data_IF_438078441685
#
_entry.id   IF_438078441685
#
_cell.length_a   1.000
_cell.length_b   1.000
_cell.length_c   1.000
_cell.angle_alpha   90.00
_cell.angle_beta   90.00
_cell.angle_gamma   90.00
#
_symmetry.space_group_name_H-M   'P 1'
#
loop_
_entity.id
_entity.type
_entity.pdbx_description
1 polymer ?
#
# COMPACT_ATOMS: atom_id res chain seq x y z
N UNK A 1 -4.47 -49.56 -42.80
CA UNK A 1 -4.86 -50.35 -42.89
C UNK A 1 -6.19 -50.31 -42.22
N UNK A 2 -7.31 -50.09 -42.05
CA UNK A 2 -8.50 -50.19 -41.58
C UNK A 2 -9.93 -50.79 -42.31
N UNK A 3 -10.66 -52.16 -41.78
CA UNK A 3 -12.17 -51.52 -41.40
C UNK A 3 -12.34 -52.35 -40.25
N UNK A 4 -13.77 -52.71 -40.18
CA UNK A 4 -14.90 -52.73 -39.32
C UNK A 4 -14.86 -52.78 -37.90
N UNK A 5 -16.06 -52.56 -37.05
CA UNK A 5 -17.38 -52.11 -37.35
C UNK A 5 -18.13 -52.04 -36.04
N UNK A 6 -19.19 -50.99 -35.58
CA UNK A 6 -20.17 -50.53 -35.39
C UNK A 6 -20.82 -52.34 -33.98
N UNK A 7 -21.48 -52.02 -32.95
CA UNK A 7 -22.33 -51.35 -32.60
C UNK A 7 -22.82 -51.14 -31.68
N UNK A 8 -23.80 -50.60 -31.32
CA UNK A 8 -24.60 -49.78 -29.54
C UNK A 8 -25.34 -50.85 -29.57
N UNK A 9 -25.67 -50.45 -28.26
CA UNK A 9 -27.03 -50.93 -28.21
C UNK A 9 -27.01 -50.69 -26.48
N UNK A 10 -27.93 -49.58 -25.27
CA UNK A 10 -28.56 -49.27 -23.93
C UNK A 10 -29.67 -50.08 -24.02
N UNK A 11 -30.47 -49.82 -23.43
CA UNK A 11 -31.96 -50.36 -22.66
C UNK A 11 -31.94 -51.59 -21.85
N UNK A 12 -33.05 -52.05 -21.09
CA UNK A 12 -33.55 -51.86 -20.18
C UNK A 12 -33.80 -52.49 -18.87
N UNK A 13 -34.56 -51.20 -17.68
CA UNK A 13 -34.96 -51.47 -16.71
C UNK A 13 -36.15 -52.60 -16.25
N UNK A 14 -35.78 -53.26 -15.62
CA UNK A 14 -37.47 -54.16 -14.63
C UNK A 14 -37.03 -55.19 -13.65
N UNK A 15 -37.69 -55.01 -12.71
CA UNK A 15 -38.13 -56.30 -12.27
C UNK A 15 -38.10 -56.67 -10.85
N UNK A 16 -38.31 -55.89 -9.57
CA UNK A 16 -39.43 -56.19 -7.94
C UNK A 16 -39.11 -57.61 -7.75
N UNK A 17 -38.88 -57.98 -6.59
CA UNK A 17 -39.38 -59.04 -5.91
C UNK A 17 -39.12 -58.78 -4.35
N UNK A 18 -40.13 -58.88 -3.72
CA UNK A 18 -40.43 -58.57 -2.40
C UNK A 18 -40.21 -59.28 -1.16
N UNK A 19 -40.25 -59.52 0.38
CA UNK A 19 -40.73 -59.90 1.62
C UNK A 19 -39.28 -59.92 2.28
N UNK A 20 -39.13 -60.01 3.93
CA UNK A 20 -39.95 -60.40 4.49
C UNK A 20 -39.38 -59.23 5.91
N UNK A 21 -40.50 -59.44 7.05
CA UNK A 21 -39.75 -59.23 8.67
C UNK A 21 -40.12 -58.22 9.24
N UNK A 22 -41.46 -57.64 9.46
CA UNK A 22 -41.43 -57.82 11.43
C UNK A 22 -41.31 -56.76 12.17
N UNK A 23 -41.73 -55.87 13.25
CA UNK A 23 -41.91 -55.44 14.34
C UNK A 23 -40.74 -54.35 14.54
N UNK A 24 -41.52 -53.36 15.27
CA UNK A 24 -42.22 -52.96 16.78
C UNK A 24 -42.79 -51.57 16.40
N UNK A 25 -43.71 -50.90 16.96
CA UNK A 25 -44.32 -49.96 17.46
C UNK A 25 -43.59 -48.85 17.79
N UNK A 26 -43.42 -47.57 17.91
CA UNK A 26 -43.97 -46.72 18.62
C UNK A 26 -44.05 -45.14 17.97
N UNK A 27 -45.25 -44.57 18.40
CA UNK A 27 -45.99 -43.15 18.57
C UNK A 27 -44.57 -42.29 18.09
N UNK A 28 -45.23 -41.42 17.06
CA UNK A 28 -45.50 -39.99 17.25
C UNK A 28 -45.72 -39.12 16.08
N UNK A 29 -47.44 -38.54 16.50
CA UNK A 29 -47.96 -37.41 15.11
C UNK A 29 -46.81 -36.65 14.84
N UNK A 30 -46.40 -36.52 14.13
CA UNK A 30 -45.75 -34.83 13.67
C UNK A 30 -46.64 -34.62 12.13
N UNK A 31 -47.53 -33.71 12.19
CA UNK A 31 -47.90 -32.73 11.28
C UNK A 31 -46.61 -32.30 10.65
N UNK A 32 -46.28 -32.70 9.80
CA UNK A 32 -45.02 -31.64 8.72
C UNK A 32 -46.07 -30.80 8.09
N UNK A 33 -46.22 -29.40 8.89
CA UNK A 33 -46.37 -28.54 7.82
C UNK A 33 -45.48 -28.24 7.44
N UNK A 34 -45.21 -27.90 5.69
CA UNK A 34 -44.48 -27.53 5.17
C UNK A 34 -44.57 -26.11 5.54
N UNK A 35 -43.15 -25.25 5.85
CA UNK A 35 -42.83 -24.27 5.72
C UNK A 35 -42.08 -23.99 4.31
N UNK A 36 -42.95 -23.15 3.50
CA UNK A 36 -42.29 -22.57 2.63
C UNK A 36 -42.18 -21.14 2.82
N UNK A 37 -40.80 -20.82 3.63
CA UNK A 37 -40.71 -19.52 4.00
C UNK A 37 -40.02 -18.89 2.79
N UNK A 38 -40.33 -18.13 1.90
CA UNK A 38 -39.58 -17.42 0.73
C UNK A 38 -38.52 -16.46 1.87
N UNK A 39 -37.08 -16.81 1.81
CA UNK A 39 -36.15 -16.15 2.38
C UNK A 39 -35.93 -15.49 1.54
N UNK A 40 -36.55 -14.04 1.67
CA UNK A 40 -36.13 -12.80 0.88
C UNK A 40 -34.42 -12.28 1.90
N UNK A 41 -33.08 -13.00 1.29
CA UNK A 41 -31.96 -12.43 1.79
C UNK A 41 -32.37 -10.77 1.32
N UNK A 42 -32.40 -9.92 2.28
CA UNK A 42 -32.40 -8.40 2.00
C UNK A 42 -30.76 -8.42 2.03
N UNK A 43 -30.41 -8.26 0.40
CA UNK A 43 -28.89 -7.32 0.42
C UNK A 43 -28.95 -5.74 1.42
N UNK A 44 -28.07 -6.02 2.76
CA UNK A 44 -28.09 -4.70 2.88
C UNK A 44 -26.92 -4.80 2.32
N UNK A 45 -26.96 -3.19 1.25
CA UNK A 45 -25.83 -2.88 0.66
C UNK A 45 -25.16 -1.84 1.88
N UNK A 46 -24.03 -2.25 2.34
CA UNK A 46 -23.05 -1.32 3.30
C UNK A 46 -22.58 -0.17 2.39
N UNK A 47 -23.64 0.70 2.14
CA UNK A 47 -22.41 2.36 1.22
C UNK A 47 -21.81 2.35 1.91
N UNK A 48 -20.22 2.10 2.04
CA UNK A 48 -19.16 2.99 2.13
C UNK A 48 -19.40 4.59 2.28
N UNK A 49 -19.65 5.40 3.12
CA UNK A 49 -19.60 6.45 3.17
C UNK A 49 -18.15 6.55 3.08
N UNK A 50 -17.88 7.17 1.79
CA UNK A 50 -16.58 7.62 1.08
C UNK A 50 -16.57 9.33 2.27
N UNK A 51 -15.59 8.92 3.21
CA UNK A 51 -15.50 10.15 4.34
C UNK A 51 -14.57 10.62 3.20
N UNK A 52 -14.88 12.34 2.64
CA UNK A 52 -14.23 12.73 1.73
C UNK A 52 -12.82 13.17 2.44
N UNK A 53 -11.71 12.64 2.23
CA UNK A 53 -10.54 12.23 2.23
C UNK A 53 -9.59 14.03 2.37
N UNK A 54 -9.38 13.97 3.80
CA UNK A 54 -8.78 15.70 3.64
C UNK A 54 -6.98 15.12 3.31
N UNK A 55 -6.71 14.12 3.29
CA UNK A 55 -4.92 13.88 3.30
C UNK A 55 -5.02 13.19 2.06
N UNK A 56 -4.24 13.87 1.23
CA UNK A 56 -3.12 12.69 0.47
C UNK A 56 -1.85 12.52 -0.07
N UNK A 57 -1.41 11.66 -1.08
CA UNK A 57 -0.19 11.56 -1.24
C UNK A 57 -0.32 10.88 -2.87
N UNK A 58 0.49 11.79 -3.38
CA UNK A 58 1.20 11.75 -5.21
C UNK A 58 2.10 10.99 -4.91
N UNK A 59 2.91 9.88 -5.12
CA UNK A 59 3.43 8.88 -5.31
C UNK A 59 3.59 9.07 -6.38
N UNK A 60 5.43 9.66 -7.41
CA UNK A 60 5.79 9.52 -8.26
C UNK A 60 6.79 8.57 -8.62
N UNK A 61 6.71 7.89 -9.63
CA UNK A 61 7.64 7.04 -10.04
C UNK A 61 8.62 7.73 -11.19
N UNK A 62 9.97 7.80 -11.05
CA UNK A 62 11.06 8.66 -11.63
C UNK A 62 11.43 7.52 -12.64
N UNK A 63 11.88 6.38 -12.59
CA UNK A 63 12.09 5.13 -13.25
C UNK A 63 11.27 4.52 -14.20
N UNK A 64 11.79 3.53 -15.09
CA UNK A 64 10.91 2.96 -15.98
C UNK A 64 10.20 1.47 -15.09
N UNK A 65 11.00 1.39 -13.99
CA UNK A 65 10.22 -0.02 -13.27
C UNK A 65 9.13 0.29 -12.31
N UNK A 66 8.13 -0.81 -12.62
CA UNK A 66 6.48 -0.44 -11.81
C UNK A 66 7.30 -0.84 -11.07
N UNK A 67 6.18 -0.44 -9.98
CA UNK A 67 6.35 -0.35 -8.20
C UNK A 67 4.61 -0.63 -7.72
N UNK A 68 4.53 -1.27 -6.66
CA UNK A 68 3.92 -1.58 -5.99
C UNK A 68 3.98 -0.80 -4.58
N UNK A 69 3.51 0.03 -4.28
CA UNK A 69 3.22 0.87 -2.68
C UNK A 69 2.43 0.05 -1.69
N UNK A 70 3.07 -0.27 -0.76
CA UNK A 70 2.43 -0.95 0.14
C UNK A 70 2.64 -0.22 1.39
N UNK A 71 1.15 0.03 2.36
CA UNK A 71 1.07 0.94 3.48
C UNK A 71 0.68 0.15 4.63
N UNK A 72 1.46 0.64 5.81
CA UNK A 72 1.83 -0.47 6.82
C UNK A 72 0.65 0.80 7.90
N UNK A 73 -0.61 0.47 8.54
CA UNK A 73 -1.33 1.73 9.25
C UNK A 73 -0.56 0.93 10.88
N UNK A 74 -0.63 1.99 11.87
CA UNK A 74 -0.42 1.80 12.97
C UNK A 74 -1.96 1.01 13.77
N UNK A 75 -1.67 0.66 14.96
CA UNK A 75 -2.70 -0.65 15.06
C UNK A 75 -3.84 0.10 15.38
N UNK A 76 -4.98 -0.38 14.89
CA UNK A 76 -6.16 0.02 14.62
C UNK A 76 -6.95 1.56 13.93
N UNK A 77 -5.59 1.50 13.25
CA UNK A 77 -6.29 2.46 12.57
C UNK A 77 -6.92 1.58 11.14
N UNK A 78 -7.39 2.54 9.75
CA UNK A 78 -7.63 1.98 8.91
C UNK A 78 -6.28 1.34 7.90
N UNK A 79 -6.71 0.34 7.22
CA UNK A 79 -5.74 0.07 5.87
C UNK A 79 -6.61 0.66 4.82
N UNK A 80 -4.81 0.78 3.91
CA UNK A 80 -4.87 1.21 2.81
C UNK A 80 -4.73 -0.01 1.84
N UNK A 81 -5.40 0.32 0.63
CA UNK A 81 -5.34 -0.93 -0.08
C UNK A 81 -3.73 -0.53 -0.90
N UNK A 82 -2.89 -1.51 -1.26
CA UNK A 82 -2.35 -1.44 -2.43
C UNK A 82 -1.67 -0.47 -3.56
N UNK A 83 -1.18 0.22 -3.88
CA UNK A 83 -0.99 0.94 -5.42
C UNK A 83 -0.47 0.66 -6.28
N UNK A 84 -0.84 0.19 -7.30
CA UNK A 84 0.23 0.13 -8.02
C UNK A 84 0.27 1.14 -9.58
N UNK A 85 1.78 1.23 -9.56
CA UNK A 85 2.30 2.36 -10.35
C UNK A 85 3.43 2.26 -11.40
N UNK A 86 2.85 1.80 -12.50
CA UNK A 86 3.50 2.36 -14.05
C UNK A 86 5.03 2.73 -13.99
N UNK A 87 6.06 2.66 -14.60
CA UNK A 87 7.61 3.46 -14.29
C UNK A 87 6.85 4.59 -15.24
N UNK A 88 7.27 5.62 -14.59
CA UNK A 88 7.63 7.22 -15.76
C UNK A 88 6.52 7.92 -15.33
N UNK A 89 5.37 6.95 -14.67
CA UNK A 89 4.13 7.72 -14.29
C UNK A 89 3.94 8.02 -12.33
N UNK A 90 2.91 9.03 -12.60
CA UNK A 90 2.43 9.12 -11.14
C UNK A 90 1.13 8.46 -10.20
N UNK A 91 0.56 8.65 -9.63
CA UNK A 91 -0.83 8.32 -8.95
C UNK A 91 -0.86 8.77 -7.73
N UNK A 92 -2.41 9.50 -7.10
CA UNK A 92 -2.85 10.10 -6.15
C UNK A 92 -3.29 8.64 -5.15
N UNK A 93 -3.26 8.76 -4.02
CA UNK A 93 -4.27 7.97 -2.80
C UNK A 93 -4.58 8.84 -1.89
N UNK A 94 -5.90 8.87 -1.62
CA UNK A 94 -6.28 9.49 -0.16
C UNK A 94 -6.13 8.82 0.75
N UNK A 95 -5.81 9.42 1.51
CA UNK A 95 -5.08 8.95 3.40
C UNK A 95 -6.35 9.92 4.02
N UNK A 96 -6.68 8.09 5.18
CA UNK A 96 -8.35 8.96 5.79
C UNK A 96 -7.36 9.90 7.12
N UNK A 97 -8.19 10.96 7.32
CA UNK A 97 -7.92 11.96 8.68
C UNK A 97 -7.44 11.09 9.82
N UNK A 98 -6.37 11.78 10.55
CA UNK A 98 -5.47 11.17 11.33
C UNK A 98 -4.89 9.79 11.32
N UNK A 99 -4.00 9.74 9.91
CA UNK A 99 -3.48 8.10 9.62
C UNK A 99 -2.35 8.20 10.04
N UNK A 100 -1.74 7.85 10.82
CA UNK A 100 -0.17 7.37 11.25
C UNK A 100 -0.13 5.88 10.72
N UNK A 101 1.15 5.68 9.80
CA UNK A 101 1.63 4.60 9.82
C UNK A 101 3.03 4.80 8.50
N UNK A 102 3.65 4.07 7.89
CA UNK A 102 4.43 3.70 6.69
C UNK A 102 3.91 3.22 5.16
N UNK A 103 4.57 3.65 4.61
CA UNK A 103 4.55 2.84 3.34
C UNK A 103 5.61 2.66 2.54
N UNK A 104 6.37 1.94 2.02
CA UNK A 104 7.58 1.41 0.84
C UNK A 104 6.76 1.09 -0.53
N UNK A 105 7.86 0.75 -1.37
CA UNK A 105 7.60 0.23 -2.69
C UNK A 105 8.53 -0.85 -3.15
N UNK A 106 7.53 -1.63 -3.84
CA UNK A 106 8.48 -3.29 -4.10
C UNK A 106 8.13 -2.63 -5.76
N UNK A 107 9.80 -2.88 -5.78
CA UNK A 107 9.77 -3.26 -7.53
C UNK A 107 9.51 -4.30 -8.42
N UNK A 108 9.24 -4.69 -9.51
CA UNK A 108 8.05 -5.81 -9.81
C UNK A 108 9.01 -6.58 -9.90
N UNK A 109 9.13 -7.90 -9.87
CA UNK A 109 9.82 -8.99 -9.66
C UNK A 109 10.76 -9.16 -8.78
N UNK A 110 10.57 -8.23 -7.33
CA UNK A 110 11.61 -8.38 -6.09
C UNK A 110 10.31 -8.27 -5.12
N UNK A 111 10.88 -9.33 -3.56
CA UNK A 111 9.97 -9.91 -2.55
C UNK A 111 9.63 -8.39 -2.29
N UNK A 112 8.16 -8.92 -1.75
CA UNK A 112 7.38 -7.80 -0.54
C UNK A 112 8.16 -7.47 0.67
N UNK A 113 9.26 -7.24 0.72
CA UNK A 113 10.06 -6.76 1.92
C UNK A 113 10.19 -5.24 2.42
N UNK A 114 9.94 -4.77 3.22
CA UNK A 114 10.42 -3.33 3.44
C UNK A 114 11.69 -2.60 2.67
N UNK A 115 11.44 -1.38 2.44
CA UNK A 115 12.95 -0.79 2.18
C UNK A 115 13.28 0.38 2.42
N UNK A 116 13.62 1.42 1.99
CA UNK A 116 13.57 2.81 2.55
C UNK A 116 11.62 3.16 3.05
N UNK A 117 11.17 4.11 3.83
CA UNK A 117 9.70 3.97 4.45
C UNK A 117 9.89 5.47 3.93
N UNK A 118 8.59 5.75 4.10
CA UNK A 118 7.46 6.99 3.89
C UNK A 118 6.54 6.81 4.96
N UNK A 119 7.24 7.52 5.92
CA UNK A 119 6.70 7.80 7.16
C UNK A 119 5.71 9.13 7.76
N UNK A 120 4.54 8.94 8.00
CA UNK A 120 3.58 9.62 8.71
C UNK A 120 2.69 9.55 9.53
N UNK A 121 2.31 11.42 10.68
CA UNK A 121 1.61 11.40 11.36
C UNK A 121 0.76 12.50 10.69
N UNK A 122 -0.37 12.27 9.91
CA UNK A 122 -1.36 12.90 9.56
C UNK A 122 -1.99 14.00 11.00
N UNK A 123 -2.24 15.37 10.74
CA UNK A 123 -2.93 16.08 11.85
C UNK A 123 -2.47 15.32 12.97
N UNK A 124 -1.40 15.32 13.38
CA UNK A 124 -0.99 14.75 14.79
C UNK A 124 -1.21 16.19 15.94
N UNK A 125 -0.06 16.13 17.02
CA UNK A 125 -0.08 17.33 17.89
C UNK A 125 -0.17 18.99 16.95
N UNK A 126 -1.13 19.46 17.90
CA UNK A 126 -1.29 20.85 16.81
C UNK A 126 -1.95 20.82 15.73
N UNK A 127 -2.37 19.68 15.20
CA UNK A 127 -3.09 19.24 13.77
C UNK A 127 -1.43 19.31 12.65
N UNK A 128 -0.76 19.35 12.94
CA UNK A 128 0.40 19.06 12.01
C UNK A 128 0.49 18.05 11.68
N UNK A 129 1.20 17.35 10.28
CA UNK A 129 1.53 16.70 9.94
C UNK A 129 2.87 16.35 10.60
N UNK A 130 3.36 15.31 10.75
CA UNK A 130 4.90 14.73 11.02
C UNK A 130 4.88 14.00 9.38
N UNK A 131 6.52 13.87 9.00
CA UNK A 131 6.77 12.89 8.23
C UNK A 131 8.51 12.97 8.19
N UNK A 132 8.72 11.58 7.68
CA UNK A 132 10.37 11.69 7.45
C UNK A 132 10.24 10.32 6.11
N UNK A 133 11.57 10.40 5.59
CA UNK A 133 11.78 9.31 4.65
C UNK A 133 13.13 8.46 5.31
N UNK A 134 12.31 7.41 6.05
CA UNK A 134 13.24 6.70 6.91
C UNK A 134 14.13 5.50 6.67
N UNK A 135 15.57 5.01 6.96
CA UNK A 135 16.10 4.14 6.90
C UNK A 135 16.48 3.04 7.86
N UNK A 136 15.85 3.22 9.07
CA UNK A 136 16.28 2.35 10.23
C UNK A 136 15.81 0.76 9.62
N UNK A 137 14.58 0.30 9.07
CA UNK A 137 14.21 -0.24 8.06
C UNK A 137 15.36 -1.20 7.58
N UNK A 138 15.11 -0.46 6.52
CA UNK A 138 16.61 -1.04 5.25
C UNK A 138 17.63 0.59 4.81
N UNK A 139 18.47 0.78 5.08
CA UNK A 139 19.11 1.68 4.72
C UNK A 139 19.72 1.51 2.98
N UNK A 140 19.78 0.07 2.76
CA UNK A 140 20.50 -0.29 1.23
C UNK A 140 19.66 0.12 0.02
N UNK A 141 17.97 0.79 0.76
CA UNK A 141 17.41 0.54 -0.80
C UNK A 141 17.27 2.03 -1.22
N UNK A 142 17.91 2.05 -2.55
CA UNK A 142 18.37 2.95 -3.08
C UNK A 142 17.61 3.53 -4.31
N UNK A 143 16.52 2.52 -4.20
CA UNK A 143 15.44 2.76 -5.63
C UNK A 143 14.08 2.12 -5.26
N UNK A 144 13.67 2.78 -3.75
CA UNK A 144 12.10 2.64 -3.40
C UNK A 144 11.78 4.32 -3.02
N UNK A 145 11.47 4.38 -2.27
CA UNK A 145 11.14 5.82 -1.38
C UNK A 145 12.52 6.35 -1.46
N UNK A 146 12.47 7.80 -1.67
CA UNK A 146 13.36 8.61 -1.78
C UNK A 146 13.24 9.82 -1.17
N UNK A 147 12.20 10.78 -1.91
CA UNK A 147 11.78 12.28 -1.13
C UNK A 147 10.55 12.58 -0.95
N UNK A 148 10.08 13.23 0.22
CA UNK A 148 8.83 13.30 0.87
C UNK A 148 8.79 14.98 0.81
N UNK A 149 7.49 15.66 0.90
CA UNK A 149 7.35 17.08 0.60
C UNK A 149 6.12 17.15 0.53
N UNK A 150 5.77 17.98 0.70
CA UNK A 150 4.33 19.15 0.53
C UNK A 150 3.93 19.30 -0.67
N UNK A 151 3.12 19.24 -1.13
CA UNK A 151 1.93 19.06 -2.98
C UNK A 151 2.93 20.44 -3.12
N UNK A 152 2.46 21.29 -2.75
CA UNK A 152 2.80 22.94 -2.78
C UNK A 152 4.12 23.12 -2.78
N UNK A 153 5.51 22.49 -2.57
CA UNK A 153 6.48 22.79 -2.95
C UNK A 153 7.06 21.57 -4.63
N UNK A 154 6.38 21.31 -4.78
CA UNK A 154 6.74 20.15 -6.04
C UNK A 154 6.92 20.95 -7.11
N UNK A 155 6.97 22.35 -7.31
CA UNK A 155 7.35 23.11 -8.59
C UNK A 155 7.99 24.36 -8.11
N UNK A 156 8.72 24.11 -6.59
CA UNK A 156 9.17 24.98 -6.13
C UNK A 156 10.85 25.33 -6.17
N UNK A 157 11.55 26.14 -6.56
CA UNK A 157 13.19 26.09 -6.61
C UNK A 157 13.57 25.37 -5.77
N UNK A 158 13.13 25.53 -4.39
CA UNK A 158 14.28 25.17 -3.28
C UNK A 158 13.11 24.46 -1.96
N UNK A 159 12.80 23.56 -2.26
CA UNK A 159 12.48 22.59 -0.81
C UNK A 159 12.35 22.84 0.30
N UNK A 160 11.81 23.57 1.06
CA UNK A 160 12.31 24.00 2.74
C UNK A 160 11.34 22.36 3.53
N UNK A 161 10.52 21.88 3.31
CA UNK A 161 9.74 20.97 3.96
C UNK A 161 9.99 19.54 3.70
N UNK A 162 11.42 19.08 3.07
CA UNK A 162 11.99 18.20 2.72
C UNK A 162 12.17 16.92 3.37
N UNK A 163 12.05 15.78 3.56
CA UNK A 163 12.88 14.34 4.24
C UNK A 163 13.46 13.54 2.60
N UNK A 164 13.80 13.03 2.82
CA UNK A 164 14.83 12.05 1.74
C UNK A 164 15.57 13.20 0.88
N UNK A 165 15.72 12.44 -0.36
CA UNK A 165 17.19 12.38 -1.36
C UNK A 165 16.73 11.81 -2.47
N UNK A 166 17.05 12.00 -3.53
CA UNK A 166 17.04 11.72 -4.38
C UNK A 166 18.31 10.17 -4.69
N UNK A 167 19.76 10.79 -3.93
CA UNK A 167 20.50 9.60 -3.88
C UNK A 167 21.28 9.61 -2.35
N UNK A 168 21.00 8.26 -2.20
CA UNK A 168 20.88 8.05 -0.52
C UNK A 168 22.92 7.63 -0.67
N UNK A 169 23.70 7.49 0.76
CA UNK A 169 22.59 7.75 1.94
C UNK A 169 23.04 10.01 1.93
N UNK A 170 22.41 10.18 2.77
CA UNK A 170 21.63 11.66 2.86
C UNK A 170 22.09 12.39 4.02
N UNK A 171 21.78 13.34 4.68
CA UNK A 171 21.48 14.17 5.97
C UNK A 171 19.84 14.23 6.24
N UNK A 172 19.07 14.01 4.83
CA UNK A 172 17.85 14.25 4.93
C UNK A 172 16.92 13.08 5.16
N UNK A 173 17.53 11.97 5.26
CA UNK A 173 16.54 10.98 5.44
C UNK A 173 17.25 10.36 7.28
N UNK A 174 16.00 9.90 8.13
CA UNK A 174 15.92 9.27 9.09
C UNK A 174 16.87 8.07 9.67
N UNK A 175 17.76 7.65 10.00
CA UNK A 175 19.05 6.59 10.25
C UNK A 175 18.79 6.09 11.68
N UNK A 176 18.42 7.17 12.63
CA UNK A 176 18.74 6.09 13.80
C UNK A 176 17.38 7.38 14.89
N UNK A 177 17.16 6.60 16.00
CA UNK A 177 15.96 6.58 16.42
C UNK A 177 16.10 8.26 17.13
N UNK A 178 17.07 8.47 17.22
CA UNK A 178 17.37 9.91 18.57
C UNK A 178 17.64 10.86 16.75
N UNK A 179 17.76 10.67 15.87
CA UNK A 179 17.72 11.57 14.37
C UNK A 179 16.62 12.94 14.62
N UNK A 180 17.40 14.03 14.39
CA UNK A 180 16.12 15.12 14.21
C UNK A 180 16.02 15.39 12.83
N UNK A 181 14.83 14.53 12.18
CA UNK A 181 14.96 14.31 11.04
C UNK A 181 13.29 14.80 10.92
N UNK A 182 12.46 14.20 11.45
CA UNK A 182 11.00 14.36 11.21
C UNK A 182 10.55 15.94 10.96
N UNK A 183 10.01 16.13 9.53
CA UNK A 183 10.06 16.98 9.33
C UNK A 183 7.90 17.51 9.66
N UNK A 184 8.00 18.78 9.71
CA UNK A 184 6.26 19.11 10.42
C UNK A 184 5.91 20.26 9.62
N UNK A 185 4.70 20.19 9.04
CA UNK A 185 4.27 21.16 8.13
C UNK A 185 2.82 20.89 8.80
N UNK A 186 1.87 21.93 8.32
CA UNK A 186 0.03 22.32 8.45
C UNK A 186 -0.64 21.34 7.67
N UNK A 187 0.16 21.09 6.43
CA UNK A 187 -0.46 20.56 4.91
C UNK A 187 -0.57 18.95 4.91
N UNK A 188 -1.74 18.48 4.67
CA UNK A 188 -2.13 17.82 4.59
C UNK A 188 -2.02 16.73 2.95
N UNK A 189 -1.63 17.27 2.04
CA UNK A 189 -1.18 16.98 0.76
C UNK A 189 0.16 16.79 0.04
N UNK A 190 0.73 15.28 -0.04
CA UNK A 190 2.58 15.13 0.06
C UNK A 190 2.59 14.51 -1.52
N UNK A 191 3.70 14.62 -2.10
CA UNK A 191 4.56 13.96 -2.85
C UNK A 191 5.65 13.15 -2.35
N UNK A 192 5.00 11.91 -2.59
CA UNK A 192 6.59 10.75 -2.27
C UNK A 192 7.01 10.32 -3.67
N UNK A 193 8.37 11.00 -3.81
CA UNK A 193 9.06 10.32 -5.41
C UNK A 193 9.51 8.94 -4.87
N UNK A 194 9.68 8.48 -6.05
CA UNK A 194 10.21 6.75 -5.98
C UNK A 194 11.16 6.35 -7.01
N UNK A 195 12.07 5.62 -7.38
CA UNK A 195 12.70 5.09 -8.01
C UNK A 195 14.27 6.28 -8.46
N UNK A 196 14.89 6.22 -8.98
CA UNK A 196 15.95 6.79 -9.68
C UNK A 196 16.04 8.03 -10.77
N UNK A 197 15.39 9.11 -10.81
CA UNK A 197 15.56 10.11 -11.82
C UNK A 197 16.54 9.44 -13.09
N UNK A 198 16.12 9.94 -14.25
CA UNK A 198 17.09 9.51 -15.28
C UNK A 198 18.78 10.15 -15.04
N UNK A 199 20.07 9.78 -15.32
CA UNK A 199 21.16 10.72 -15.04
C UNK A 199 21.51 11.78 -15.92
N UNK A 200 19.82 12.26 -16.53
CA UNK A 200 20.31 13.47 -17.58
C UNK A 200 20.02 14.93 -16.97
N UNK A 201 19.78 14.80 -15.61
CA UNK A 201 20.00 16.27 -14.71
C UNK A 201 21.13 15.82 -13.45
N UNK A 202 21.60 15.99 -13.08
CA UNK A 202 22.54 16.04 -11.93
C UNK A 202 21.98 17.09 -11.94
N UNK A 203 20.78 17.34 -10.89
CA UNK A 203 21.02 18.65 -10.13
C UNK A 203 22.03 18.86 -9.04
N UNK A 204 22.84 20.19 -10.28
CA UNK A 204 23.92 20.66 -9.16
C UNK A 204 23.50 21.04 -7.62
N UNK A 205 23.61 20.55 -6.71
CA UNK A 205 24.02 20.34 -5.72
C UNK A 205 24.72 21.78 -5.23
N UNK A 206 24.25 23.21 -5.13
CA UNK A 206 24.78 24.32 -5.17
C UNK A 206 25.89 24.07 -3.86
N UNK A 207 27.16 24.25 -4.78
CA UNK A 207 28.50 23.88 -4.24
C UNK A 207 28.34 24.82 -3.05
N UNK A 208 28.14 24.13 -1.50
CA UNK A 208 28.46 25.11 -0.36
C UNK A 208 30.26 25.13 -0.14
N UNK A 209 30.16 26.46 -0.25
CA UNK A 209 31.48 26.81 -0.19
C UNK A 209 32.15 26.14 1.50
N UNK A 210 32.85 24.97 1.35
CA UNK A 210 32.68 24.84 3.00
C UNK A 210 34.25 25.56 3.30
N UNK A 211 34.27 25.95 3.96
CA UNK A 211 35.57 26.74 4.39
C UNK A 211 36.13 25.92 5.51
N UNK A 212 38.04 25.54 5.95
CA UNK A 212 38.61 24.47 6.66
C UNK A 212 38.61 25.37 7.70
N UNK A 213 38.14 24.28 8.64
CA UNK A 213 37.96 24.65 10.12
C UNK A 213 39.06 25.51 10.95
N UNK A 214 39.65 25.35 10.38
CA UNK A 214 41.03 26.22 10.68
C UNK A 214 40.75 28.24 10.53
N UNK A 215 40.36 28.30 9.35
CA UNK A 215 39.54 29.87 9.40
C UNK A 215 38.41 29.97 10.32
N UNK A 216 37.64 28.91 11.08
CA UNK A 216 36.72 29.28 11.67
C UNK A 216 36.85 29.45 13.39
N UNK A 217 38.05 28.97 13.51
CA UNK A 217 39.04 29.04 14.87
C UNK A 217 39.83 30.52 14.75
N UNK A 218 40.30 31.11 14.00
CA UNK A 218 41.05 32.30 14.53
C UNK A 218 42.51 31.59 14.45
N UNK A 219 42.84 31.05 14.33
CA UNK A 219 43.78 30.69 15.24
C UNK A 219 45.10 30.09 13.48
N UNK A 220 45.96 31.20 13.66
CA UNK A 220 47.60 31.50 12.60
C UNK A 220 48.27 30.50 13.34
#
# INVERSE_FOLDING_TARGET
MVPHSFNAKTVDIHRLSRHDRTRRLLSFYTITFTMRFSQQIAAIAATAASLASANSITFINQDATQRTIVFTPSAGLQRIDSLVIPGNSESKVDIPDYWIGNAYSVSEGKPDVPGMLAEFTFQGWQGLTYFDVSAIVNPNDHEGVKELYPLSEKDALQKVSISGCTLFPCPKAYYHPDDIQTVTTLETDFVCTLGNPPTTTVARDAEVELVARKFVLGKF
#
